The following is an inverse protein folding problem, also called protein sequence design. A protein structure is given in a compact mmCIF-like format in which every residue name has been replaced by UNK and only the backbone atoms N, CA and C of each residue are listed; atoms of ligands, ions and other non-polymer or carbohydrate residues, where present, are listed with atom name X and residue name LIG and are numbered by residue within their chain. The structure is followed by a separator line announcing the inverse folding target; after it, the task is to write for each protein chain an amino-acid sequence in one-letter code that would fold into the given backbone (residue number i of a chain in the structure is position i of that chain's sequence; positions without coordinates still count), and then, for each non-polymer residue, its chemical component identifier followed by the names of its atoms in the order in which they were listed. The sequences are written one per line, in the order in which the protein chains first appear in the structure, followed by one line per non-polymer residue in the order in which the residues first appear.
data_IF_133546644055
#
_entry.id   IF_133546644055
#
_cell.length_a   1.000
_cell.length_b   1.000
_cell.length_c   1.000
_cell.angle_alpha   90.00
_cell.angle_beta   90.00
_cell.angle_gamma   90.00
#
_symmetry.space_group_name_H-M   'P 1'
#
loop_
_entity.id
_entity.type
_entity.pdbx_description
1 polymer ?
#
# COMPACT_ATOMS: atom_id res chain seq x y z
N UNK A 1 10.54 7.54 -0.34
CA UNK A 1 11.26 6.39 -0.66
C UNK A 1 11.55 6.56 1.05
N UNK A 2 11.68 5.20 1.37
CA UNK A 2 11.87 4.65 3.17
C UNK A 2 13.04 3.64 2.51
N UNK A 3 14.52 4.07 2.38
CA UNK A 3 15.36 2.74 2.38
C UNK A 3 15.99 2.54 4.35
N UNK A 4 16.74 1.47 4.35
CA UNK A 4 17.29 1.11 5.88
C UNK A 4 18.38 2.20 5.71
N UNK A 5 18.69 2.24 7.56
CA UNK A 5 19.55 3.16 7.74
C UNK A 5 21.13 2.78 7.53
N UNK A 6 20.95 1.32 6.91
CA UNK A 6 22.08 0.48 6.89
C UNK A 6 21.93 -0.01 5.17
N UNK A 7 22.44 0.14 4.31
CA UNK A 7 22.19 -0.59 2.90
C UNK A 7 22.12 -2.03 2.92
N UNK A 8 21.18 -2.38 2.29
CA UNK A 8 20.45 -4.01 2.49
C UNK A 8 20.44 -4.40 4.15
N UNK A 9 20.53 -3.96 4.52
CA UNK A 9 20.08 -4.34 6.19
C UNK A 9 18.77 -4.26 7.15
N UNK A 10 18.11 -5.15 7.09
CA UNK A 10 17.12 -4.23 7.98
C UNK A 10 17.07 -4.03 9.61
N UNK A 11 16.88 -2.74 9.79
CA UNK A 11 16.94 -1.49 11.24
C UNK A 11 16.68 -2.70 12.06
N UNK A 12 15.30 -3.52 11.77
CA UNK A 12 14.48 -4.12 12.73
C UNK A 12 15.25 -5.38 13.55
N UNK A 13 15.52 -6.05 12.28
CA UNK A 13 16.14 -7.96 12.25
C UNK A 13 17.49 -7.96 12.40
N UNK A 14 17.98 -7.45 11.36
CA UNK A 14 19.65 -7.54 10.77
C UNK A 14 19.23 -7.87 9.67
N UNK A 15 18.76 -8.65 9.29
CA UNK A 15 18.76 -9.72 7.81
C UNK A 15 18.94 -8.72 6.72
N UNK A 16 19.29 -9.20 5.55
CA UNK A 16 19.65 -8.96 4.25
C UNK A 16 17.99 -8.29 4.03
N UNK A 17 18.19 -7.32 3.23
CA UNK A 17 17.10 -6.73 2.51
C UNK A 17 17.16 -7.25 1.02
N UNK A 18 16.20 -7.75 0.26
CA UNK A 18 16.03 -8.66 -1.57
C UNK A 18 14.94 -7.88 -1.95
N UNK A 19 14.99 -7.10 -2.98
CA UNK A 19 14.16 -7.23 -4.30
C UNK A 19 13.26 -8.45 -4.45
N UNK A 20 12.01 -8.65 -4.51
CA UNK A 20 11.15 -9.32 -4.77
C UNK A 20 11.37 -9.55 -5.91
N UNK A 21 11.26 -11.32 -6.64
CA UNK A 21 11.07 -11.54 -7.87
C UNK A 21 10.01 -10.85 -8.39
N UNK A 22 8.89 -10.28 -8.18
CA UNK A 22 7.75 -9.96 -9.43
C UNK A 22 7.35 -8.30 -8.95
N UNK A 23 9.09 -8.18 -8.43
CA UNK A 23 9.33 -5.99 -8.66
C UNK A 23 9.96 -5.30 -10.38
N UNK A 24 9.23 -6.70 -11.41
CA UNK A 24 9.80 -6.40 -12.48
C UNK A 24 8.43 -5.13 -13.62
N UNK A 25 8.90 -4.85 -14.17
CA UNK A 25 7.96 -3.88 -14.82
C UNK A 25 6.79 -4.68 -15.59
N UNK A 26 7.10 -5.88 -16.06
CA UNK A 26 5.92 -6.84 -16.75
C UNK A 26 5.23 -7.38 -15.66
N UNK A 27 5.67 -7.48 -14.35
CA UNK A 27 5.19 -8.34 -13.10
C UNK A 27 4.22 -7.15 -12.30
N UNK A 28 4.50 -6.10 -12.50
CA UNK A 28 4.00 -5.09 -11.98
C UNK A 28 2.58 -4.72 -12.99
N UNK A 29 3.15 -4.16 -14.24
CA UNK A 29 2.15 -4.44 -15.47
C UNK A 29 0.81 -5.09 -14.98
N UNK A 30 1.16 -6.24 -15.02
CA UNK A 30 -0.02 -7.51 -15.20
C UNK A 30 -0.93 -7.51 -13.64
N UNK A 31 0.33 -7.04 -12.33
CA UNK A 31 -0.01 -6.72 -11.14
C UNK A 31 -1.46 -5.99 -11.48
N UNK A 32 -1.47 -4.67 -12.29
CA UNK A 32 -1.98 -3.48 -11.94
C UNK A 32 -2.83 -3.71 -12.84
N UNK A 33 -3.20 -4.39 -14.00
CA UNK A 33 -4.35 -4.86 -14.92
C UNK A 33 -5.13 -5.67 -13.88
N UNK A 34 -4.38 -6.78 -13.13
CA UNK A 34 -5.89 -7.68 -12.22
C UNK A 34 -6.19 -6.81 -11.07
N UNK A 35 -5.62 -6.18 -10.72
CA UNK A 35 -6.37 -4.78 -9.93
C UNK A 35 -7.11 -4.21 -10.28
N UNK A 36 -7.28 -3.97 -11.63
CA UNK A 36 -8.74 -2.86 -12.07
C UNK A 36 -9.52 -3.81 -12.36
N UNK A 37 -9.28 -5.06 -12.76
CA UNK A 37 -10.49 -5.94 -13.41
C UNK A 37 -11.11 -6.48 -12.43
N UNK A 38 -9.90 -6.64 -11.08
CA UNK A 38 -10.80 -7.85 -10.09
C UNK A 38 -11.29 -7.35 -8.50
N UNK A 39 -10.04 -6.40 -8.13
CA UNK A 39 -10.49 -5.62 -6.86
C UNK A 39 -10.64 -4.28 -7.09
N UNK A 40 -10.65 -3.30 -8.22
CA UNK A 40 -11.28 -1.91 -8.08
C UNK A 40 -12.85 -1.79 -7.99
N UNK A 41 -13.92 -3.02 -8.94
CA UNK A 41 -15.34 -2.89 -8.49
C UNK A 41 -15.52 -3.26 -7.07
N UNK A 42 -14.63 -3.19 -6.41
CA UNK A 42 -14.91 -3.90 -4.48
C UNK A 42 -15.04 -2.00 -3.76
N UNK A 43 -14.24 -1.18 -4.74
CA UNK A 43 -14.89 0.22 -3.76
C UNK A 43 -15.98 0.51 -4.27
N UNK A 44 -16.75 -0.07 -5.31
CA UNK A 44 -18.10 0.95 -5.71
C UNK A 44 -19.21 -0.07 -4.71
N UNK A 45 -19.03 -1.06 -4.66
CA UNK A 45 -19.26 -2.10 -3.79
C UNK A 45 -19.63 -1.41 -2.37
N UNK A 46 -18.61 -1.41 -1.55
CA UNK A 46 -18.61 -0.82 -0.45
C UNK A 46 -18.87 0.68 0.12
N UNK A 47 -18.54 1.62 -1.39
CA UNK A 47 -19.42 2.84 -1.62
C UNK A 47 -21.13 2.55 -1.14
N UNK A 48 -21.42 1.63 -1.61
CA UNK A 48 -23.24 1.35 -1.84
C UNK A 48 -23.22 0.84 -0.46
N UNK A 49 -22.68 0.21 0.13
CA UNK A 49 -22.72 -0.21 1.47
C UNK A 49 -22.35 0.76 2.65
N UNK A 50 -22.11 2.07 2.28
CA UNK A 50 -21.54 3.74 3.00
C UNK A 50 -20.34 3.10 3.81
N UNK A 51 -19.29 1.87 3.57
CA UNK A 51 -18.76 1.37 4.67
C UNK A 51 -17.38 2.18 4.28
N UNK A 52 -17.24 2.55 2.68
CA UNK A 52 -15.87 3.14 2.35
C UNK A 52 -15.79 4.32 2.45
N UNK A 53 -14.28 4.39 3.12
CA UNK A 53 -13.88 4.96 4.22
C UNK A 53 -12.55 5.99 2.80
N UNK A 54 -12.37 6.62 2.31
CA UNK A 54 -11.29 7.15 1.42
C UNK A 54 -10.52 8.02 1.96
N UNK A 55 -9.08 8.10 1.77
CA UNK A 55 -7.82 8.49 2.23
C UNK A 55 -7.35 8.68 1.10
N UNK A 56 -6.55 10.04 0.88
CA UNK A 56 -5.37 10.31 -0.06
C UNK A 56 -3.82 9.96 0.68
N UNK A 57 -3.63 9.37 -0.45
CA UNK A 57 -2.22 8.86 0.10
C UNK A 57 -0.93 9.82 -0.61
N UNK A 58 -0.71 11.02 0.50
CA UNK A 58 0.39 12.00 0.65
C UNK A 58 1.62 11.31 1.28
N UNK A 59 1.59 10.91 2.09
CA UNK A 59 3.05 10.46 2.92
C UNK A 59 2.22 9.57 4.18
N UNK A 60 3.47 8.69 4.42
CA UNK A 60 2.53 7.98 5.87
C UNK A 60 2.72 8.37 6.88
N UNK A 61 3.04 9.18 7.17
CA UNK A 61 2.25 9.85 8.73
C UNK A 61 1.06 10.27 8.22
N UNK A 62 0.96 11.62 7.08
CA UNK A 62 -0.46 11.76 7.10
C UNK A 62 -1.48 11.32 6.95
N UNK A 63 -1.18 10.28 6.37
CA UNK A 63 -2.20 8.57 5.87
C UNK A 63 -2.37 8.47 7.03
N UNK A 64 -2.07 7.90 7.69
CA UNK A 64 -1.71 7.26 9.27
C UNK A 64 -2.37 7.72 10.08
N UNK A 65 -2.54 9.15 9.90
CA UNK A 65 -3.12 10.20 10.82
C UNK A 65 -4.59 10.72 10.24
N UNK A 66 -5.00 10.33 8.98
CA UNK A 66 -5.82 10.65 8.22
C UNK A 66 -6.73 9.32 8.51
N UNK A 67 -6.11 8.53 8.82
CA UNK A 67 -6.99 6.42 8.82
C UNK A 67 -7.88 6.74 10.48
N UNK A 68 -6.48 7.08 11.42
CA UNK A 68 -6.67 7.37 12.88
C UNK A 68 -8.09 8.59 13.04
N UNK A 69 -8.37 9.46 12.45
CA UNK A 69 -9.16 10.43 12.40
C UNK A 69 -10.26 10.08 11.58
N UNK A 70 -10.30 9.75 10.54
CA UNK A 70 -11.60 8.80 10.20
C UNK A 70 -12.47 7.37 11.04
N UNK A 71 -11.59 7.15 11.69
CA UNK A 71 -11.61 5.80 12.48
C UNK A 71 -12.10 6.42 14.04
N UNK A 72 -12.32 7.46 14.59
CA UNK A 72 -11.95 8.02 16.10
C UNK A 72 -10.99 7.44 16.68
N UNK A 73 -9.64 6.60 16.42
CA UNK A 73 -9.07 6.70 17.37
C UNK A 73 -7.40 7.57 17.86
#
# INVERSE_FOLDING_TARGET
SNPPKKEGICDKCGAKVVQREDETEEAISHRLATYNEKTAPLKGFYEKEGLLVSVEAVNSDAVVNAIKSKLGI
#
